data_IF_027015042549
#
_entry.id   IF_027015042549
#
_cell.length_a   1.000
_cell.length_b   1.000
_cell.length_c   1.000
_cell.angle_alpha   90.00
_cell.angle_beta   90.00
_cell.angle_gamma   90.00
#
_symmetry.space_group_name_H-M   'P 1'
#
loop_
_entity.id
_entity.type
_entity.pdbx_description
1 polymer ?
#
# COMPACT_ATOMS: atom_id res chain seq x y z
N UNK A 1 12.62 -39.32 -5.11
CA UNK A 1 14.15 -39.51 -4.97
C UNK A 1 15.00 -40.34 -5.38
N UNK A 2 14.24 -41.37 -6.03
CA UNK A 2 14.86 -42.81 -6.83
C UNK A 2 15.99 -43.46 -6.19
N UNK A 3 16.92 -43.59 -6.37
CA UNK A 3 17.80 -44.17 -6.03
C UNK A 3 18.46 -44.03 -4.53
N UNK A 4 18.10 -42.50 -4.34
CA UNK A 4 18.30 -41.94 -3.01
C UNK A 4 17.28 -41.98 -1.61
N UNK A 5 16.05 -42.94 -2.18
CA UNK A 5 14.78 -42.84 -1.15
C UNK A 5 15.68 -43.54 0.24
N UNK A 6 15.42 -43.32 0.95
CA UNK A 6 15.92 -43.15 2.50
C UNK A 6 17.17 -43.35 3.10
N UNK A 7 18.03 -42.49 2.13
CA UNK A 7 19.32 -41.77 2.07
C UNK A 7 19.50 -40.38 3.35
N UNK A 8 20.24 -40.79 4.27
CA UNK A 8 20.19 -39.16 5.17
C UNK A 8 21.14 -38.25 3.69
N UNK A 9 20.42 -36.99 3.51
CA UNK A 9 21.48 -36.24 2.90
C UNK A 9 21.56 -35.09 3.72
N UNK A 10 22.89 -33.79 3.46
CA UNK A 10 23.27 -32.57 4.50
C UNK A 10 22.93 -31.70 3.13
N UNK A 11 21.81 -30.65 3.60
CA UNK A 11 21.76 -29.50 2.49
C UNK A 11 22.81 -28.88 3.59
N UNK A 12 23.26 -28.64 2.06
CA UNK A 12 24.37 -27.44 1.80
C UNK A 12 23.91 -25.86 1.25
N UNK A 13 22.46 -25.90 1.04
CA UNK A 13 21.81 -24.60 0.48
C UNK A 13 20.86 -24.32 0.77
N UNK A 14 20.36 -23.20 0.92
CA UNK A 14 18.84 -23.10 1.38
C UNK A 14 17.75 -23.02 0.69
N UNK A 15 16.50 -24.59 1.64
CA UNK A 15 15.91 -25.58 0.96
C UNK A 15 14.59 -24.73 0.77
N UNK A 16 13.77 -24.16 -0.28
CA UNK A 16 12.44 -24.04 -0.64
C UNK A 16 11.48 -25.03 0.39
N UNK A 17 11.08 -24.09 1.61
CA UNK A 17 9.92 -24.29 2.49
C UNK A 17 11.03 -24.36 3.88
N UNK A 18 11.83 -24.43 4.00
CA UNK A 18 12.99 -24.67 5.09
C UNK A 18 12.70 -23.18 5.96
N UNK A 19 12.19 -23.31 7.22
CA UNK A 19 12.26 -21.91 8.51
C UNK A 19 13.39 -20.68 8.07
N UNK A 20 14.99 -21.28 7.49
CA UNK A 20 15.47 -20.33 7.96
C UNK A 20 15.75 -19.65 6.09
N UNK A 21 15.09 -20.33 4.91
CA UNK A 21 15.49 -20.36 3.79
C UNK A 21 15.31 -18.69 3.51
N UNK A 22 14.14 -18.12 3.52
CA UNK A 22 13.62 -16.81 3.46
C UNK A 22 15.21 -15.71 3.87
N UNK A 23 15.69 -16.19 5.02
CA UNK A 23 16.86 -15.28 6.05
C UNK A 23 18.01 -15.69 5.11
N UNK A 24 18.08 -16.70 4.71
CA UNK A 24 19.44 -16.71 3.98
C UNK A 24 19.92 -16.32 2.61
N UNK A 25 18.27 -16.33 1.99
CA UNK A 25 18.42 -15.99 0.48
C UNK A 25 18.30 -14.36 0.72
N UNK A 26 18.01 -13.78 1.15
CA UNK A 26 18.24 -12.10 1.56
C UNK A 26 19.46 -11.83 2.24
N UNK A 27 19.94 -12.71 3.23
CA UNK A 27 21.18 -12.27 3.64
C UNK A 27 22.03 -12.46 2.08
N UNK A 28 22.43 -13.70 1.25
CA UNK A 28 23.15 -13.28 0.19
C UNK A 28 22.49 -12.07 -0.86
N UNK A 29 21.36 -12.56 -1.21
CA UNK A 29 20.81 -11.01 -1.97
C UNK A 29 21.59 -9.57 -1.54
N UNK A 30 21.27 -9.50 -0.01
CA UNK A 30 22.10 -8.07 0.58
C UNK A 30 23.58 -8.20 0.26
N UNK A 31 24.15 -9.31 0.48
CA UNK A 31 25.82 -9.32 0.32
C UNK A 31 25.86 -9.25 -1.32
N UNK A 32 25.26 -9.62 -2.37
CA UNK A 32 25.63 -8.93 -3.21
C UNK A 32 25.44 -7.93 -3.93
N UNK A 33 24.30 -7.27 -3.37
CA UNK A 33 23.92 -5.72 -3.73
C UNK A 33 25.35 -4.86 -2.73
N UNK A 34 25.54 -5.19 -1.61
CA UNK A 34 26.53 -4.57 -1.17
C UNK A 34 28.16 -4.46 -2.26
N UNK A 35 28.32 -5.47 -2.74
CA UNK A 35 29.60 -6.13 -3.69
C UNK A 35 29.07 -5.26 -4.47
N UNK A 36 28.03 -5.05 -5.35
CA UNK A 36 28.03 -4.52 -6.54
C UNK A 36 27.78 -2.72 -6.24
N UNK A 37 28.19 -2.47 -5.31
CA UNK A 37 28.33 -0.79 -4.58
C UNK A 37 26.96 -0.02 -3.95
N UNK A 38 26.16 -0.94 -4.10
CA UNK A 38 24.69 -0.40 -3.99
C UNK A 38 24.53 -0.19 -2.33
N UNK A 39 24.30 0.42 -1.66
CA UNK A 39 23.61 0.73 -0.24
C UNK A 39 22.29 0.61 0.20
N UNK A 40 21.88 0.02 1.11
CA UNK A 40 20.33 0.35 1.55
C UNK A 40 19.91 1.77 1.67
N UNK A 41 18.52 1.97 1.49
CA UNK A 41 18.27 3.21 1.85
C UNK A 41 17.98 3.18 3.31
N UNK A 42 18.69 4.08 4.21
CA UNK A 42 18.12 4.00 6.06
C UNK A 42 16.67 3.94 6.18
N UNK A 43 16.12 4.45 4.94
CA UNK A 43 14.58 4.76 5.42
C UNK A 43 13.54 3.22 4.82
N UNK A 44 14.15 2.53 4.50
CA UNK A 44 14.20 1.29 3.72
C UNK A 44 14.70 0.40 3.78
N UNK A 45 15.23 -0.77 4.14
CA UNK A 45 16.39 -1.53 3.86
C UNK A 45 16.32 -2.56 2.86
N UNK A 46 15.27 -2.73 1.87
CA UNK A 46 14.98 -3.60 0.59
C UNK A 46 14.81 -2.08 -0.49
N UNK A 47 15.39 -0.93 -0.16
CA UNK A 47 15.25 0.24 -1.24
C UNK A 47 17.30 0.50 -1.17
N UNK A 48 17.58 -0.37 -2.10
CA UNK A 48 19.23 -0.04 -2.95
C UNK A 48 19.32 0.90 -3.49
N UNK A 49 20.47 1.63 -2.96
CA UNK A 49 20.49 3.00 -4.15
C UNK A 49 22.28 2.92 -4.22
N UNK A 50 22.74 3.47 -5.57
CA UNK A 50 23.46 3.78 -6.13
C UNK A 50 24.07 5.02 -6.68
N UNK A 51 25.52 5.76 -6.28
CA UNK A 51 25.55 6.74 -7.40
C UNK A 51 25.90 6.43 -8.80
N UNK A 52 25.85 7.03 -10.18
CA UNK A 52 25.89 6.98 -11.23
C UNK A 52 25.53 8.14 -12.19
N UNK A 53 26.42 8.44 -13.02
CA UNK A 53 26.33 9.05 -14.21
C UNK A 53 25.34 9.03 -15.39
N UNK A 54 25.11 9.76 -15.69
CA UNK A 54 24.00 9.74 -16.62
C UNK A 54 24.67 10.06 -18.49
N UNK A 55 24.36 9.71 -19.30
CA UNK A 55 25.47 9.57 -20.80
C UNK A 55 25.96 11.60 -20.75
N UNK A 56 25.07 12.58 -20.31
CA UNK A 56 25.77 14.04 -19.99
C UNK A 56 26.74 14.34 -19.37
N UNK A 57 26.95 13.62 -18.40
CA UNK A 57 28.06 13.34 -17.01
C UNK A 57 26.88 14.19 -16.13
N UNK A 58 25.51 14.07 -15.75
CA UNK A 58 24.69 14.53 -14.94
C UNK A 58 24.88 13.39 -13.98
N UNK A 59 25.04 13.39 -11.98
CA UNK A 59 24.80 12.65 -11.52
C UNK A 59 23.59 12.48 -10.58
N UNK A 60 23.19 11.12 -10.87
CA UNK A 60 22.01 10.43 -10.52
C UNK A 60 21.93 9.37 -9.50
N UNK A 61 20.52 8.56 -9.10
CA UNK A 61 20.47 7.62 -7.91
C UNK A 61 20.08 6.38 -9.14
N UNK A 62 21.13 5.38 -8.96
CA UNK A 62 20.42 3.97 -9.42
C UNK A 62 19.42 3.30 -8.03
N UNK A 63 18.36 3.19 -8.93
CA UNK A 63 17.90 2.26 -7.38
C UNK A 63 17.51 0.86 -7.85
N UNK A 64 17.40 0.21 -6.94
CA UNK A 64 17.01 -1.85 -6.77
C UNK A 64 15.81 -1.38 -5.70
N UNK A 65 14.56 -2.01 -6.02
CA UNK A 65 13.51 -2.54 -5.02
C UNK A 65 13.42 -3.67 -5.00
N UNK A 66 13.84 -4.22 -3.93
CA UNK A 66 13.56 -5.85 -3.79
C UNK A 66 12.13 -6.31 -3.05
N UNK A 67 11.55 -7.05 -3.58
CA UNK A 67 10.38 -7.88 -2.69
C UNK A 67 10.53 -9.02 -2.64
N UNK A 68 11.30 -9.91 -1.67
CA UNK A 68 11.46 -11.07 -1.80
C UNK A 68 12.48 -11.48 -2.75
N UNK A 69 11.42 -11.96 -3.84
CA UNK A 69 12.29 -12.39 -5.13
C UNK A 69 11.71 -11.05 -6.45
N UNK A 70 11.10 -10.26 -6.75
CA UNK A 70 10.82 -9.67 -7.49
C UNK A 70 11.82 -8.70 -7.03
N UNK A 71 12.52 -7.98 -8.10
CA UNK A 71 13.29 -6.84 -8.38
C UNK A 71 12.77 -5.97 -9.48
N UNK A 72 12.70 -4.20 -8.57
CA UNK A 72 12.35 -3.41 -9.76
C UNK A 72 13.34 -2.53 -9.68
N UNK A 73 14.27 -2.21 -11.06
CA UNK A 73 15.24 -1.18 -11.05
C UNK A 73 15.13 -0.21 -12.06
N UNK A 74 15.31 0.93 -11.15
CA UNK A 74 15.24 2.13 -12.04
C UNK A 74 16.56 2.90 -12.19
N UNK A 75 17.11 2.97 -13.67
CA UNK A 75 18.43 3.13 -14.00
C UNK A 75 18.61 3.68 -15.29
N UNK A 76 19.08 4.64 -15.84
CA UNK A 76 19.55 4.43 -17.57
C UNK A 76 20.17 2.84 -18.01
N UNK A 77 20.39 2.25 -17.34
CA UNK A 77 20.33 1.22 -18.04
C UNK A 77 20.08 0.02 -17.00
N UNK A 78 18.94 -0.53 -16.77
CA UNK A 78 18.53 -1.46 -16.11
C UNK A 78 18.61 -3.04 -16.31
N UNK A 79 18.33 -2.89 -17.56
CA UNK A 79 19.12 -4.41 -17.91
C UNK A 79 20.59 -4.93 -18.08
N UNK A 80 21.64 -3.75 -17.55
CA UNK A 80 22.53 -4.57 -17.46
C UNK A 80 23.22 -4.57 -16.31
N UNK A 81 22.49 -3.98 -14.99
CA UNK A 81 21.94 -4.19 -13.95
C UNK A 81 21.45 -5.51 -13.61
N UNK A 82 20.92 -5.48 -14.05
CA UNK A 82 20.14 -6.94 -13.74
C UNK A 82 20.66 -8.34 -14.53
N UNK A 83 20.91 -8.10 -15.73
CA UNK A 83 21.49 -9.40 -16.18
C UNK A 83 23.10 -9.42 -16.64
N UNK A 84 23.83 -8.44 -16.23
CA UNK A 84 25.24 -8.29 -16.62
C UNK A 84 25.69 -8.40 -14.78
N UNK A 85 25.07 -8.01 -13.45
CA UNK A 85 25.31 -7.61 -12.86
C UNK A 85 24.84 -8.71 -11.79
N UNK A 86 23.76 -8.58 -11.73
CA UNK A 86 22.59 -9.37 -10.57
C UNK A 86 22.86 -10.82 -10.99
N UNK A 87 22.77 -11.06 -12.07
CA UNK A 87 22.70 -12.09 -13.09
C UNK A 87 23.49 -13.07 -13.02
N UNK A 88 25.12 -12.40 -12.24
CA UNK A 88 26.03 -13.17 -12.16
C UNK A 88 25.89 -14.07 -11.36
N UNK A 89 25.51 -13.49 -9.75
CA UNK A 89 25.22 -14.07 -8.60
C UNK A 89 23.78 -15.10 -8.37
N UNK A 90 22.61 -15.08 -9.29
CA UNK A 90 21.15 -15.29 -9.30
C UNK A 90 20.51 -15.58 -10.37
N UNK A 91 20.39 -17.12 -10.52
CA UNK A 91 19.68 -17.77 -11.05
C UNK A 91 18.35 -17.02 -12.13
N UNK A 92 18.12 -15.78 -12.70
CA UNK A 92 17.28 -15.17 -13.60
C UNK A 92 16.26 -15.69 -14.22
N UNK A 93 14.99 -15.25 -14.31
CA UNK A 93 14.09 -15.73 -15.57
C UNK A 93 14.45 -15.09 -16.81
N UNK A 94 14.27 -15.18 -17.71
CA UNK A 94 14.85 -14.05 -19.16
C UNK A 94 13.41 -14.02 -19.57
N UNK A 95 12.69 -14.82 -18.98
CA UNK A 95 11.37 -14.16 -20.02
C UNK A 95 10.61 -13.24 -18.73
N UNK A 96 10.84 -12.97 -17.41
CA UNK A 96 10.59 -11.73 -16.48
C UNK A 96 11.55 -10.70 -16.65
N UNK A 97 12.72 -10.84 -17.88
CA UNK A 97 13.27 -9.43 -17.57
C UNK A 97 12.83 -8.63 -18.39
N UNK A 98 12.27 -7.25 -18.41
CA UNK A 98 12.03 -6.53 -19.26
C UNK A 98 11.17 -5.31 -18.60
N UNK A 99 10.58 -4.13 -19.20
CA UNK A 99 9.45 -3.32 -18.66
C UNK A 99 8.38 -3.52 -17.69
N UNK A 100 8.10 -3.25 -16.49
CA UNK A 100 7.90 -4.02 -15.67
C UNK A 100 6.02 -4.10 -16.11
N UNK A 101 5.71 -5.39 -16.08
CA UNK A 101 4.03 -5.75 -16.52
C UNK A 101 3.34 -6.00 -15.55
N UNK A 102 3.63 -7.23 -14.95
CA UNK A 102 2.89 -7.45 -13.45
C UNK A 102 3.75 -6.84 -12.34
N UNK A 103 3.50 -6.24 -11.35
CA UNK A 103 4.56 -6.20 -9.95
C UNK A 103 3.61 -6.25 -9.09
N UNK A 104 4.02 -7.08 -7.47
CA UNK A 104 2.96 -7.22 -6.62
C UNK A 104 1.75 -7.94 -6.94
N UNK A 105 1.51 -8.14 -8.12
CA UNK A 105 0.06 -8.79 -8.29
C UNK A 105 -1.22 -7.84 -9.11
N UNK A 106 -0.17 -6.46 -8.64
CA UNK A 106 -0.99 -5.38 -10.25
C UNK A 106 -0.28 -5.33 -11.74
N UNK A 107 -0.73 -4.95 -12.04
CA UNK A 107 -0.51 -4.76 -13.80
C UNK A 107 0.09 -3.12 -13.77
N UNK A 108 1.29 -3.22 -14.35
CA UNK A 108 2.14 -1.87 -14.65
C UNK A 108 2.03 -1.73 -15.94
N UNK A 109 1.42 -0.41 -16.33
CA UNK A 109 1.26 -0.17 -17.75
C UNK A 109 1.78 1.54 -17.78
N UNK A 110 2.06 1.79 -19.20
CA UNK A 110 2.15 3.40 -19.73
C UNK A 110 0.65 4.27 -20.29
N UNK A 111 0.26 5.30 -19.99
CA UNK A 111 -1.00 6.16 -20.14
C UNK A 111 -0.43 7.10 -20.41
N UNK A 112 -1.11 7.53 -21.60
CA UNK A 112 -0.80 9.26 -21.85
C UNK A 112 -2.11 9.76 -21.39
N UNK A 113 -1.32 11.12 -21.09
CA UNK A 113 -2.22 11.97 -20.42
C UNK A 113 -2.99 13.01 -21.50
N UNK A 114 -4.15 13.86 -21.16
CA UNK A 114 -4.39 14.99 -21.75
C UNK A 114 -3.78 15.55 -22.89
N UNK A 115 -2.86 16.17 -21.23
CA UNK A 115 -1.26 17.07 -22.17
C UNK A 115 -0.50 16.41 -23.13
N UNK A 116 -0.62 15.13 -23.21
CA UNK A 116 0.40 14.20 -24.15
C UNK A 116 1.68 13.87 -23.19
N UNK A 117 1.66 13.85 -21.95
CA UNK A 117 2.86 13.37 -21.05
C UNK A 117 2.62 11.59 -20.79
N UNK A 118 3.20 11.25 -21.13
CA UNK A 118 3.30 9.79 -20.64
C UNK A 118 3.94 9.49 -19.13
N UNK A 119 2.76 8.94 -18.69
CA UNK A 119 2.73 8.51 -17.03
C UNK A 119 2.87 6.86 -16.89
N UNK A 120 3.51 6.12 -15.63
CA UNK A 120 3.24 5.09 -15.25
C UNK A 120 1.95 5.01 -14.54
N UNK A 121 1.31 3.71 -14.55
CA UNK A 121 -0.34 3.49 -13.88
C UNK A 121 0.06 2.26 -13.19
N UNK A 122 -0.97 1.94 -12.64
CA UNK A 122 -0.79 0.57 -11.75
C UNK A 122 -2.43 0.29 -11.16
N UNK A 123 -2.93 -1.17 -11.75
CA UNK A 123 -3.67 -1.40 -11.64
C UNK A 123 -3.89 -2.78 -11.02
N UNK A 124 -4.71 -3.11 -9.79
CA UNK A 124 -5.28 -4.29 -8.96
C UNK A 124 -6.23 -5.04 -9.75
N UNK A 125 -7.00 -4.68 -11.02
CA UNK A 125 -8.04 -5.22 -11.63
C UNK A 125 -7.84 -6.66 -11.99
N UNK A 126 -6.75 -6.97 -12.25
CA UNK A 126 -6.81 -9.03 -12.41
C UNK A 126 -6.56 -9.46 -10.55
N UNK A 127 -6.41 -9.02 -10.04
CA UNK A 127 -6.03 -9.33 -8.31
C UNK A 127 -7.47 -9.04 -7.92
N UNK A 128 -8.48 -8.46 -8.12
CA UNK A 128 -10.06 -8.52 -7.53
C UNK A 128 -10.68 -9.26 -8.20
N UNK A 129 -10.22 -9.32 -9.44
CA UNK A 129 -11.66 -10.45 -10.42
C UNK A 129 -11.18 -11.64 -9.84
N UNK A 130 -9.62 -12.29 -9.68
CA UNK A 130 -9.72 -13.76 -9.23
C UNK A 130 -10.28 -13.55 -7.84
N UNK A 131 -9.78 -12.78 -6.99
CA UNK A 131 -10.68 -12.47 -5.29
C UNK A 131 -11.90 -12.95 -5.33
N UNK A 132 -12.81 -12.29 -6.43
CA UNK A 132 -14.09 -12.22 -6.32
C UNK A 132 -14.65 -13.69 -7.02
N UNK A 133 -14.09 -14.10 -7.83
CA UNK A 133 -14.07 -15.58 -8.40
C UNK A 133 -13.88 -16.53 -7.29
N UNK A 134 -12.79 -16.51 -6.39
CA UNK A 134 -12.75 -17.25 -5.26
C UNK A 134 -14.06 -17.24 -4.29
N UNK A 135 -14.18 -16.40 -4.24
CA UNK A 135 -15.52 -15.92 -3.26
C UNK A 135 -16.82 -16.54 -3.37
N UNK A 136 -17.01 -16.27 -5.01
CA UNK A 136 -18.03 -16.92 -5.63
C UNK A 136 -18.15 -18.73 -5.59
N UNK A 137 -16.69 -18.64 -5.57
CA UNK A 137 -15.87 -20.26 -5.79
C UNK A 137 -17.11 -20.81 -4.37
N UNK A 138 -16.42 -20.41 -3.08
CA UNK A 138 -16.67 -20.75 -2.07
C UNK A 138 -17.86 -20.93 -1.77
N UNK A 139 -18.61 -19.84 -2.22
CA UNK A 139 -19.82 -19.58 -2.02
C UNK A 139 -20.96 -20.97 -2.70
N UNK A 140 -20.73 -20.99 -3.87
CA UNK A 140 -20.98 -21.85 -4.87
C UNK A 140 -21.31 -23.75 -4.16
N UNK A 141 -19.79 -23.83 -3.89
CA UNK A 141 -19.25 -24.95 -2.86
C UNK A 141 -20.15 -25.13 -1.41
N UNK A 142 -20.20 -24.31 -1.05
CA UNK A 142 -20.78 -23.95 -0.03
C UNK A 142 -22.11 -24.28 0.48
N UNK A 143 -22.71 -24.13 -0.51
CA UNK A 143 -24.52 -24.22 -0.88
C UNK A 143 -24.47 -24.78 -2.62
N UNK A 144 -23.99 -25.97 -2.24
CA UNK A 144 -24.01 -27.23 -3.98
C UNK A 144 -25.41 -27.65 -3.59
N UNK A 145 -26.02 -28.27 -2.63
CA UNK A 145 -27.17 -29.20 -2.30
C UNK A 145 -28.16 -28.22 -1.94
N UNK A 146 -28.01 -26.66 -1.83
CA UNK A 146 -28.88 -25.89 -1.18
C UNK A 146 -29.56 -24.99 -2.02
N UNK A 147 -31.23 -25.19 -1.75
CA UNK A 147 -31.81 -24.06 -2.76
C UNK A 147 -31.37 -22.69 -2.45
N UNK A 148 -31.33 -21.52 -3.30
CA UNK A 148 -31.17 -20.38 -3.28
C UNK A 148 -32.00 -19.67 -2.07
N UNK A 149 -32.87 -20.18 -1.89
CA UNK A 149 -34.22 -19.15 -0.88
C UNK A 149 -33.50 -19.45 0.61
N UNK A 150 -32.80 -20.56 1.20
CA UNK A 150 -32.28 -20.80 2.62
C UNK A 150 -30.55 -20.39 2.25
N UNK A 151 -30.06 -19.57 1.43
CA UNK A 151 -28.64 -19.36 2.02
C UNK A 151 -28.84 -17.99 2.89
N UNK A 152 -27.62 -18.32 3.62
CA UNK A 152 -27.47 -17.37 4.65
C UNK A 152 -26.71 -16.38 4.18
N UNK A 153 -25.72 -16.85 3.48
CA UNK A 153 -24.97 -15.89 3.10
C UNK A 153 -24.80 -15.63 1.41
N UNK A 154 -24.44 -14.74 1.05
CA UNK A 154 -24.44 -14.31 -0.98
C UNK A 154 -23.61 -13.35 -1.45
N UNK A 155 -23.65 -12.94 -1.72
CA UNK A 155 -23.28 -11.90 -3.09
C UNK A 155 -24.08 -11.22 -3.56
N UNK A 156 -24.30 -10.05 -3.51
CA UNK A 156 -26.09 -8.95 -3.50
C UNK A 156 -25.54 -9.03 -4.93
N UNK A 157 -26.61 -9.06 -6.08
CA UNK A 157 -26.92 -8.56 -7.26
C UNK A 157 -26.65 -7.42 -7.40
N UNK A 158 -26.90 -6.56 -6.49
CA UNK A 158 -26.97 -4.95 -6.64
C UNK A 158 -25.94 -4.61 -5.36
N UNK A 159 -24.72 -3.33 -5.91
CA UNK A 159 -24.00 -2.71 -4.30
C UNK A 159 -23.30 -1.86 -5.08
N UNK A 160 -24.34 -0.19 -4.87
CA UNK A 160 -23.77 0.70 -4.92
C UNK A 160 -22.36 1.23 -4.60
N UNK A 161 -22.46 0.84 -3.13
CA UNK A 161 -21.28 1.24 -2.49
C UNK A 161 -20.93 0.44 -1.51
N UNK A 162 -19.69 0.03 -0.91
CA UNK A 162 -18.72 -0.90 -0.17
C UNK A 162 -19.18 -1.43 0.58
N UNK A 163 -20.23 -0.86 1.53
CA UNK A 163 -20.50 -1.21 2.94
C UNK A 163 -22.37 -0.60 2.03
N UNK A 164 -23.32 -1.45 2.62
CA UNK A 164 -24.78 -0.73 2.51
C UNK A 164 -25.06 0.17 3.34
N UNK A 165 -26.08 0.70 3.08
CA UNK A 165 -26.50 2.00 3.63
C UNK A 165 -27.01 2.03 4.82
N UNK A 166 -26.18 2.93 5.32
CA UNK A 166 -26.52 3.20 6.72
C UNK A 166 -25.58 2.28 7.86
N UNK A 167 -25.20 1.26 6.75
CA UNK A 167 -24.74 -0.05 7.91
C UNK A 167 -23.54 0.78 8.67
N UNK A 168 -23.68 0.00 10.12
CA UNK A 168 -22.57 0.78 11.29
C UNK A 168 -21.97 -0.77 12.08
N UNK A 169 -20.79 -1.11 11.67
CA UNK A 169 -20.57 -2.23 11.91
C UNK A 169 -20.09 -2.63 13.74
N UNK A 170 -19.90 -1.51 14.23
CA UNK A 170 -19.84 -1.61 15.37
C UNK A 170 -21.34 -1.63 16.54
N UNK A 171 -22.29 -1.45 15.97
CA UNK A 171 -23.59 -1.56 16.49
C UNK A 171 -24.28 -2.75 15.96
N UNK A 172 -23.49 -3.32 15.19
CA UNK A 172 -24.44 -5.08 14.93
C UNK A 172 -24.74 -5.84 15.66
N UNK A 173 -25.70 -6.46 15.75
CA UNK A 173 -26.25 -7.40 16.92
C UNK A 173 -26.43 -8.39 16.52
N UNK A 174 -25.93 -9.04 15.49
CA UNK A 174 -26.48 -10.94 15.02
C UNK A 174 -25.37 -11.64 15.71
N UNK A 175 -25.91 -12.75 15.48
CA UNK A 175 -24.98 -13.51 15.73
C UNK A 175 -23.30 -14.02 15.67
N UNK A 176 -22.62 -14.01 16.95
CA UNK A 176 -21.47 -14.28 16.30
C UNK A 176 -21.33 -15.56 15.44
N UNK A 177 -19.86 -15.43 14.93
CA UNK A 177 -19.82 -16.09 13.83
C UNK A 177 -18.59 -17.61 14.53
N UNK A 178 -19.23 -19.01 14.13
CA UNK A 178 -18.80 -20.16 14.08
C UNK A 178 -17.48 -20.04 13.66
N UNK A 179 -16.10 -20.46 14.41
CA UNK A 179 -15.00 -20.40 14.11
C UNK A 179 -14.51 -20.21 12.63
N UNK A 180 -15.12 -21.54 12.13
CA UNK A 180 -15.10 -21.66 10.80
C UNK A 180 -14.90 -20.27 9.99
N UNK A 181 -15.95 -20.11 10.16
CA UNK A 181 -16.48 -18.62 9.50
C UNK A 181 -15.84 -17.28 10.15
N UNK A 182 -15.41 -17.29 10.95
CA UNK A 182 -14.65 -16.40 11.13
C UNK A 182 -13.19 -16.46 11.08
N UNK A 183 -12.41 -17.11 11.09
CA UNK A 183 -11.42 -17.51 10.27
C UNK A 183 -11.46 -17.23 8.88
N UNK A 184 -12.61 -17.60 8.14
CA UNK A 184 -13.00 -16.94 6.89
C UNK A 184 -12.88 -15.70 6.77
N UNK A 185 -14.11 -15.05 7.51
CA UNK A 185 -13.70 -13.37 7.70
C UNK A 185 -12.75 -12.76 7.74
N UNK A 186 -11.63 -13.02 8.36
CA UNK A 186 -10.44 -12.81 8.98
C UNK A 186 -9.27 -12.87 7.61
N UNK A 187 -9.58 -13.65 6.48
CA UNK A 187 -9.16 -14.38 5.58
C UNK A 187 -9.29 -12.98 4.32
N UNK A 188 -10.73 -13.09 4.36
CA UNK A 188 -11.67 -12.42 3.34
C UNK A 188 -10.89 -10.43 3.73
N UNK A 189 -10.92 -10.10 5.16
CA UNK A 189 -10.56 -8.91 5.55
C UNK A 189 -8.83 -8.63 5.43
N UNK A 190 -8.00 -9.62 4.71
CA UNK A 190 -6.82 -9.84 4.74
C UNK A 190 -6.72 -9.57 2.92
N UNK A 191 -7.66 -10.16 2.51
CA UNK A 191 -7.28 -9.39 0.94
C UNK A 191 -7.83 -8.55 0.33
N UNK A 192 -8.92 -8.22 1.24
CA UNK A 192 -9.47 -6.68 0.93
C UNK A 192 -8.14 -5.79 1.48
N UNK A 193 -7.86 -6.33 2.81
CA UNK A 193 -6.64 -4.61 2.84
C UNK A 193 -5.05 -4.88 1.89
N UNK A 194 -5.07 -5.95 1.36
CA UNK A 194 -3.97 -5.91 0.15
C UNK A 194 -4.73 -5.22 -0.71
N UNK A 195 -5.91 -5.46 -1.23
CA UNK A 195 -6.21 -4.42 -2.00
C UNK A 195 -6.23 -3.25 -2.02
N UNK A 196 -6.44 -2.77 -0.78
CA UNK A 196 -6.32 -1.08 -0.23
C UNK A 196 -4.81 -0.95 -0.99
N UNK A 197 -3.78 -1.65 -0.07
CA UNK A 197 -2.37 -1.45 -0.98
C UNK A 197 -2.18 -1.45 -1.90
N UNK A 198 -2.66 -2.05 -2.63
CA UNK A 198 -2.67 -2.38 -4.40
C UNK A 198 -3.29 -1.18 -4.80
N UNK A 199 -3.79 0.14 -4.24
CA UNK A 199 -4.44 0.97 -4.83
C UNK A 199 -6.26 1.09 -4.63
N UNK A 200 -6.69 0.24 -3.66
CA UNK A 200 -8.20 0.61 -3.85
C UNK A 200 -8.21 1.76 -2.60
N UNK A 201 -8.35 2.73 -2.80
CA UNK A 201 -8.64 4.07 -2.26
C UNK A 201 -9.80 4.06 -1.90
N UNK A 202 -10.92 3.88 -2.57
CA UNK A 202 -12.32 3.18 -2.79
C UNK A 202 -12.81 2.76 -2.15
N UNK A 203 -12.04 1.74 -1.12
CA UNK A 203 -12.41 0.46 0.14
C UNK A 203 -11.74 0.93 1.22
N UNK A 204 -10.65 2.09 1.03
CA UNK A 204 -10.45 1.89 2.52
C UNK A 204 -10.93 1.84 3.95
N UNK A 205 -11.81 3.13 3.96
CA UNK A 205 -12.56 3.55 4.75
C UNK A 205 -13.14 2.04 5.50
N UNK A 206 -14.06 1.73 4.32
CA UNK A 206 -14.87 0.77 4.97
C UNK A 206 -14.00 -0.64 5.14
N UNK A 207 -12.66 -1.13 4.79
CA UNK A 207 -12.21 -2.10 5.01
C UNK A 207 -11.37 -1.80 6.49
N UNK A 208 -11.10 -0.85 6.67
CA UNK A 208 -10.74 0.10 8.45
C UNK A 208 -11.53 -0.50 9.33
N UNK A 209 -12.76 -0.14 8.66
CA UNK A 209 -14.07 -0.20 9.67
C UNK A 209 -14.34 -1.46 10.02
N UNK A 210 -14.44 -2.84 9.41
CA UNK A 210 -14.66 -4.05 9.03
C UNK A 210 -13.84 -4.68 9.24
N UNK A 211 -12.21 -4.09 9.74
CA UNK A 211 -11.08 -4.60 10.16
C UNK A 211 -11.12 -4.39 11.87
N UNK A 212 -11.48 -3.58 12.13
CA UNK A 212 -12.01 -3.22 13.87
C UNK A 212 -12.80 -4.56 14.33
N UNK A 213 -13.81 -5.23 13.72
CA UNK A 213 -14.27 -6.61 14.23
C UNK A 213 -13.82 -7.81 14.19
N UNK A 214 -12.25 -8.13 13.72
CA UNK A 214 -11.47 -8.96 13.31
C UNK A 214 -11.71 -10.03 14.83
N UNK A 215 -11.70 -9.63 15.78
CA UNK A 215 -11.61 -10.30 16.99
C UNK A 215 -12.76 -11.05 17.35
N UNK A 216 -14.20 -10.35 17.00
CA UNK A 216 -15.38 -11.03 17.24
C UNK A 216 -15.87 -10.73 16.79
N UNK A 217 -15.89 -11.61 15.48
CA UNK A 217 -16.76 -10.99 13.78
C UNK A 217 -18.14 -11.89 14.10
N UNK A 218 -19.09 -11.23 13.63
CA UNK A 218 -20.41 -11.26 13.61
C UNK A 218 -21.07 -11.80 12.33
N UNK A 219 -22.34 -12.53 11.61
CA UNK A 219 -22.92 -12.56 10.68
C UNK A 219 -23.12 -11.83 9.65
N UNK A 220 -24.12 -10.55 10.55
CA UNK A 220 -23.57 -9.39 9.65
C UNK A 220 -22.40 -8.91 9.13
N UNK A 221 -21.35 -9.04 9.71
CA UNK A 221 -19.98 -8.38 9.51
C UNK A 221 -19.72 -9.51 7.94
N UNK A 222 -19.27 -10.32 8.09
CA UNK A 222 -19.69 -11.46 7.00
C UNK A 222 -19.95 -10.83 5.80
N UNK A 223 -21.35 -10.91 5.94
CA UNK A 223 -22.50 -10.67 4.76
C UNK A 223 -21.73 -9.07 4.30
N UNK A 224 -21.39 -7.90 5.06
CA UNK A 224 -20.84 -6.69 4.42
C UNK A 224 -20.21 -7.03 3.69
N UNK A 225 -19.23 -8.31 4.26
CA UNK A 225 -17.74 -8.16 3.49
C UNK A 225 -18.24 -9.24 1.97
N UNK A 226 -19.04 -9.73 2.20
CA UNK A 226 -19.79 -10.21 0.63
C UNK A 226 -20.55 -8.80 -0.19
N UNK A 227 -20.93 -7.83 0.69
CA UNK A 227 -21.19 -7.01 -0.23
C UNK A 227 -20.10 -6.38 -0.75
N UNK A 228 -18.92 -5.83 0.32
CA UNK A 228 -17.91 -5.15 -1.06
C UNK A 228 -17.26 -6.23 -1.77
N UNK A 229 -17.18 -7.59 -1.82
CA UNK A 229 -16.68 -8.34 -3.02
C UNK A 229 -17.90 -8.24 -4.56
N UNK A 230 -19.08 -7.83 -3.84
CA UNK A 230 -19.85 -7.48 -5.26
C UNK A 230 -19.99 -6.37 -5.53
N UNK A 231 -19.77 -5.26 -4.69
CA UNK A 231 -18.68 -3.70 -5.02
C UNK A 231 -18.10 -4.08 -6.13
N UNK A 232 -16.87 -4.35 -5.73
CA UNK A 232 -15.49 -4.58 -6.77
C UNK A 232 -15.51 -5.55 -7.58
N UNK A 233 -16.64 -6.79 -8.07
CA UNK A 233 -16.88 -6.93 -8.99
C UNK A 233 -17.39 -6.53 -10.00
N UNK A 234 -18.00 -5.23 -9.86
CA UNK A 234 -18.31 -4.49 -10.92
C UNK A 234 -17.53 -3.35 -11.02
N UNK A 235 -16.93 -2.97 -9.97
CA UNK A 235 -15.86 -1.70 -10.02
C UNK A 235 -14.18 -2.29 -10.16
N UNK A 236 -14.34 -3.40 -10.54
CA UNK A 236 -12.40 -3.76 -10.35
C UNK A 236 -11.65 -3.24 -11.16
N UNK A 237 -12.03 -2.03 -12.50
CA UNK A 237 -11.41 -1.83 -13.61
C UNK A 237 -10.56 -0.30 -12.48
N UNK A 238 -10.38 -0.36 -11.56
CA UNK A 238 -9.45 1.28 -11.23
C UNK A 238 -8.63 0.85 -11.51
N UNK A 239 -7.53 2.31 -11.84
CA UNK A 239 -6.02 2.75 -11.61
C UNK A 239 -5.63 3.93 -11.68
N UNK A 240 -4.28 3.88 -10.56
CA UNK A 240 -3.63 4.52 -10.26
C UNK A 240 -3.08 5.25 -11.48
N UNK A 241 -2.89 6.55 -11.73
CA UNK A 241 -2.04 7.15 -12.55
C UNK A 241 -0.81 7.85 -11.80
N UNK A 242 0.63 7.74 -12.44
CA UNK A 242 1.39 8.56 -11.43
C UNK A 242 1.63 9.29 -11.76
N UNK A 243 1.15 10.62 -11.91
CA UNK A 243 1.19 11.87 -13.09
C UNK A 243 2.32 12.58 -11.97
N UNK A 244 3.36 12.78 -13.20
CA UNK A 244 4.75 13.29 -12.49
C UNK A 244 4.68 14.84 -12.66
N UNK A 245 3.70 15.53 -13.71
CA UNK A 245 3.77 17.24 -13.39
C UNK A 245 3.53 17.39 -11.93
N UNK A 246 3.98 19.02 -12.18
CA UNK A 246 4.00 19.55 -11.08
C UNK A 246 2.72 20.37 -11.09
N UNK A 247 2.06 20.30 -9.74
CA UNK A 247 0.67 21.41 -9.44
C UNK A 247 0.97 22.91 -9.92
N UNK A 248 -0.31 23.33 -10.46
CA UNK A 248 -0.43 24.99 -10.11
C UNK A 248 -0.58 25.55 -8.85
N UNK A 249 0.04 25.29 -8.26
CA UNK A 249 -0.35 26.31 -6.69
C UNK A 249 -0.12 27.61 -6.83
N UNK A 250 -1.15 28.41 -6.66
CA UNK A 250 -0.84 29.99 -6.53
C UNK A 250 -0.67 29.80 -5.38
N UNK A 251 0.59 30.70 -5.11
CA UNK A 251 1.23 31.72 -3.58
C UNK A 251 -0.36 31.95 -2.91
N UNK A 252 -1.51 32.50 -3.46
CA UNK A 252 -1.98 33.18 -3.25
C UNK A 252 -3.42 32.60 -2.04
N UNK A 253 -3.22 30.99 -2.67
CA UNK A 253 -4.20 30.18 -2.15
C UNK A 253 -3.63 29.90 -0.76
N UNK A 254 -2.36 30.60 -0.29
CA UNK A 254 -2.20 29.97 1.44
C UNK A 254 -1.67 31.34 1.80
N UNK A 255 -2.09 32.43 1.91
CA UNK A 255 -1.80 33.48 2.99
C UNK A 255 -0.94 33.65 4.03
N UNK A 256 0.25 34.10 3.81
CA UNK A 256 1.24 33.94 5.27
C UNK A 256 0.20 34.61 6.45
N UNK A 257 0.17 34.15 7.35
CA UNK A 257 -0.56 35.01 8.26
C UNK A 257 0.07 35.83 8.94
N UNK A 258 0.43 36.80 9.09
CA UNK A 258 1.01 37.81 10.07
C UNK A 258 0.84 37.20 11.69
N UNK A 259 1.52 36.93 12.30
CA UNK A 259 1.41 36.46 13.85
C UNK A 259 2.14 37.65 14.93
N UNK A 260 2.79 38.55 14.14
CA UNK A 260 3.54 39.43 14.48
C UNK A 260 2.74 40.34 16.04
N UNK A 261 1.49 40.39 15.47
CA UNK A 261 0.82 40.97 16.61
C UNK A 261 -0.44 39.70 18.10
N UNK A 262 0.59 38.68 17.47
CA UNK A 262 -0.07 37.73 18.97
C UNK A 262 0.50 37.07 20.32
N UNK A 263 0.17 36.57 21.09
CA UNK A 263 0.91 36.04 22.18
C UNK A 263 1.84 34.85 21.46
N UNK A 264 2.01 34.96 20.23
CA UNK A 264 3.32 33.63 19.48
C UNK A 264 4.50 34.45 18.77
N UNK A 265 3.95 35.94 18.86
CA UNK A 265 5.08 36.40 18.12
C UNK A 265 6.54 35.96 18.22
N UNK A 266 7.32 35.56 19.69
CA UNK A 266 8.49 35.55 20.05
C UNK A 266 8.68 34.30 20.04
N UNK A 267 7.83 33.11 19.92
CA UNK A 267 7.89 31.51 19.99
C UNK A 267 8.25 31.43 18.34
N UNK A 268 7.76 31.98 17.22
CA UNK A 268 8.25 32.10 15.93
C UNK A 268 9.32 31.50 15.61
N UNK A 269 10.51 30.89 16.04
CA UNK A 269 11.48 30.43 14.93
C UNK A 269 10.90 29.94 13.61
N UNK A 270 11.79 30.52 12.51
CA UNK A 270 11.64 29.37 11.69
C UNK A 270 12.34 27.96 11.78
N UNK A 271 11.40 27.05 11.85
CA UNK A 271 11.84 25.98 11.81
C UNK A 271 12.73 25.29 10.86
N UNK A 272 13.92 25.63 11.03
CA UNK A 272 14.72 25.06 10.32
C UNK A 272 15.20 23.60 10.40
N UNK A 273 15.24 22.88 9.14
CA UNK A 273 15.25 21.68 9.46
C UNK A 273 16.11 20.98 8.84
N UNK A 274 17.06 20.67 10.02
CA UNK A 274 18.78 20.55 9.82
C UNK A 274 18.98 19.12 9.12
N UNK A 275 19.33 19.12 7.82
CA UNK A 275 19.43 17.57 7.26
C UNK A 275 20.55 16.60 7.73
N UNK A 276 20.59 15.76 7.96
CA UNK A 276 22.29 15.09 8.69
C UNK A 276 23.59 15.29 7.67
N UNK A 277 23.84 15.34 8.28
CA UNK A 277 25.61 15.83 7.34
C UNK A 277 25.89 14.33 7.08
N UNK A 278 25.24 13.36 7.15
CA UNK A 278 25.85 11.65 6.00
C UNK A 278 24.81 11.82 5.58
N UNK A 279 23.61 12.71 4.97
CA UNK A 279 22.84 11.98 4.12
C UNK A 279 23.24 12.58 2.80
N UNK A 280 22.35 11.70 2.07
CA UNK A 280 23.25 11.37 0.63
C UNK A 280 22.73 12.89 -0.26
N UNK A 281 23.60 13.08 -1.59
CA UNK A 281 23.23 14.09 -1.72
C UNK A 281 21.99 14.12 -2.59
N UNK A 282 21.25 15.04 -3.20
CA UNK A 282 20.00 15.10 -3.73
C UNK A 282 20.57 15.41 -5.22
N UNK A 283 20.42 14.72 -5.99
CA UNK A 283 20.68 14.42 -7.40
C UNK A 283 19.10 14.42 -8.46
N UNK A 284 18.53 15.02 -9.38
CA UNK A 284 17.34 15.21 -9.98
C UNK A 284 16.75 16.50 -9.06
N UNK A 285 15.40 16.57 -10.27
CA UNK A 285 14.37 17.93 -9.88
C UNK A 285 13.83 17.97 -8.18
N UNK A 286 13.39 18.96 -7.37
CA UNK A 286 12.57 18.77 -6.59
C UNK A 286 10.97 17.96 -6.69
N UNK A 287 10.57 17.98 -5.59
CA UNK A 287 8.82 18.26 -6.00
C UNK A 287 8.07 18.53 -5.09
N UNK A 288 6.34 18.56 -5.23
CA UNK A 288 5.81 19.02 -4.46
C UNK A 288 5.01 18.22 -3.52
N UNK A 289 5.23 18.26 -2.08
CA UNK A 289 4.36 16.85 -1.34
C UNK A 289 3.29 18.28 -0.93
N UNK A 290 2.17 17.32 -1.49
CA UNK A 290 0.66 17.92 -0.74
C UNK A 290 0.20 16.82 0.27
N UNK A 291 -0.88 17.20 1.12
CA UNK A 291 -1.06 16.17 2.31
C UNK A 291 -3.10 17.18 2.15
N UNK A 292 -3.63 15.96 1.85
CA UNK A 292 -5.12 16.57 2.09
C UNK A 292 -5.49 15.77 3.58
N UNK A 293 -6.10 16.37 4.50
CA UNK A 293 -6.35 15.56 5.56
C UNK A 293 -8.09 15.56 5.98
N UNK A 294 -8.47 14.94 7.02
CA UNK A 294 -9.69 15.05 7.25
C UNK A 294 -9.93 14.21 8.40
N UNK A 295 -11.09 14.39 8.90
CA UNK A 295 -11.78 13.72 10.10
C UNK A 295 -13.29 13.99 10.39
N UNK A 296 -13.83 12.47 10.59
CA UNK A 296 -14.89 12.59 11.60
C UNK A 296 -14.50 12.90 12.80
N UNK A 297 -15.61 13.64 13.26
CA UNK A 297 -16.06 13.37 14.93
C UNK A 297 -16.64 12.94 15.33
N UNK A 298 -16.67 11.99 16.37
CA UNK A 298 -16.94 10.61 17.04
C UNK A 298 -17.75 9.27 16.30
N UNK A 299 -16.97 9.39 15.13
CA UNK A 299 -18.25 8.62 14.29
C UNK A 299 -18.42 7.19 14.61
N UNK A 300 -17.48 6.77 15.51
CA UNK A 300 -17.98 5.03 16.07
C UNK A 300 -18.95 5.46 17.08
N UNK A 301 -20.35 4.93 16.90
CA UNK A 301 -20.91 5.11 17.49
C UNK A 301 -21.08 4.67 19.31
N UNK A 302 -20.14 3.28 19.41
CA UNK A 302 -19.86 2.35 20.80
C UNK A 302 -19.19 3.43 21.25
N UNK A 303 -17.67 3.31 20.68
CA UNK A 303 -16.39 4.27 21.55
C UNK A 303 -16.60 5.91 21.40
N UNK A 304 -17.33 6.49 20.83
CA UNK A 304 -17.53 7.70 20.06
C UNK A 304 -15.59 7.77 19.95
N UNK A 305 -15.09 7.50 19.32
CA UNK A 305 -13.44 7.77 18.80
C UNK A 305 -14.01 8.08 17.34
N UNK A 306 -13.09 8.84 16.39
CA UNK A 306 -13.10 9.70 15.09
C UNK A 306 -12.38 9.16 14.50
N UNK A 307 -12.48 8.85 13.16
CA UNK A 307 -11.64 8.66 11.99
C UNK A 307 -10.87 9.45 11.38
N UNK A 308 -9.55 9.19 11.81
CA UNK A 308 -8.55 9.98 10.55
C UNK A 308 -8.49 9.23 9.25
N UNK A 309 -8.44 10.53 7.88
CA UNK A 309 -8.29 10.27 6.60
C UNK A 309 -7.29 10.98 6.10
N UNK A 310 -6.19 10.51 5.21
CA UNK A 310 -5.45 11.60 4.78
C UNK A 310 -4.53 10.50 3.16
N UNK A 311 -4.59 11.97 2.39
CA UNK A 311 -3.97 11.08 1.14
C UNK A 311 -2.81 12.01 0.69
N UNK A 312 -2.09 11.56 0.49
CA UNK A 312 -0.39 11.94 0.32
C UNK A 312 -0.06 12.50 -1.12
N UNK A 313 0.15 13.06 -1.69
CA UNK A 313 0.65 13.50 -3.06
C UNK A 313 2.21 13.56 -2.89
N UNK A 314 2.59 13.20 -4.08
CA UNK A 314 4.12 13.85 -4.82
C UNK A 314 3.68 14.29 -6.04
N UNK A 315 4.05 15.56 -6.36
CA UNK A 315 3.49 16.39 -7.65
C UNK A 315 1.98 16.26 -7.83
N UNK A 316 1.50 15.53 -8.89
CA UNK A 316 0.18 15.22 -9.06
C UNK A 316 0.10 13.54 -8.94
N UNK A 317 0.75 13.06 -8.52
CA UNK A 317 0.64 11.28 -8.16
C UNK A 317 0.27 11.51 -6.66
N UNK A 318 -0.67 10.59 -6.30
CA UNK A 318 -1.10 10.38 -5.51
C UNK A 318 0.01 8.64 -5.03
N UNK A 319 0.32 8.84 -3.36
CA UNK A 319 1.43 7.96 -3.08
C UNK A 319 1.23 7.40 -2.37
N UNK A 320 0.15 7.74 -1.16
CA UNK A 320 -0.22 6.82 -0.13
C UNK A 320 -1.26 7.63 0.57
N UNK A 321 -2.06 6.70 1.13
CA UNK A 321 -3.62 6.62 1.38
C UNK A 321 -3.92 6.30 3.01
N UNK A 322 -4.54 6.85 3.88
CA UNK A 322 -4.87 6.07 5.69
C UNK A 322 -6.35 6.46 5.79
N UNK A 323 -6.97 5.26 6.72
CA UNK A 323 -8.21 5.72 7.24
C UNK A 323 -8.04 4.77 8.23
N UNK A 324 -7.72 5.68 9.43
CA UNK A 324 -7.67 4.87 10.52
C UNK A 324 -8.10 5.46 11.93
N UNK A 325 -9.13 4.68 12.80
CA UNK A 325 -9.77 5.08 13.99
C UNK A 325 -8.74 5.47 15.23
N UNK A 326 -8.67 6.74 15.48
CA UNK A 326 -8.38 7.59 16.53
C UNK A 326 -7.46 6.86 18.05
N UNK A 327 -6.67 6.82 18.38
CA UNK A 327 -7.20 6.00 19.97
C UNK A 327 -7.79 6.83 21.25
N UNK A 328 -7.70 8.13 20.91
CA UNK A 328 -8.26 9.45 21.65
C UNK A 328 -9.85 9.19 21.71
N UNK A 329 -10.69 9.63 22.32
CA UNK A 329 -11.70 10.51 22.30
C UNK A 329 -11.74 11.77 22.25
N UNK A 330 -12.31 12.88 21.03
CA UNK A 330 -11.81 14.24 21.53
C UNK A 330 -13.43 14.65 21.25
N UNK A 331 -13.76 15.46 22.20
CA UNK A 331 -14.99 16.25 22.77
C UNK A 331 -15.13 17.39 21.84
N UNK A 332 -14.61 17.91 20.76
CA UNK A 332 -14.92 18.60 19.84
C UNK A 332 -14.26 18.23 18.52
N UNK A 333 -14.98 18.92 17.49
CA UNK A 333 -14.38 19.05 15.87
C UNK A 333 -13.11 19.34 15.46
N UNK A 334 -12.67 20.30 16.52
CA UNK A 334 -11.27 20.35 16.10
C UNK A 334 -10.58 20.00 17.03
N UNK A 335 -10.75 19.46 18.28
CA UNK A 335 -9.61 18.01 18.79
C UNK A 335 -9.96 16.75 17.70
N UNK A 336 -10.12 16.46 16.77
CA UNK A 336 -10.46 15.61 16.56
C UNK A 336 -9.61 15.78 14.58
N UNK A 337 -10.17 16.68 14.15
CA UNK A 337 -9.01 17.34 13.14
C UNK A 337 -7.69 17.96 13.70
N UNK A 338 -7.86 18.67 14.99
CA UNK A 338 -6.55 18.25 14.75
C UNK A 338 -5.33 17.09 15.26
N UNK A 339 -5.61 16.14 15.77
CA UNK A 339 -5.03 14.87 16.00
C UNK A 339 -5.41 14.35 14.51
N UNK A 340 -5.92 14.10 13.91
CA UNK A 340 -5.53 13.98 12.03
C UNK A 340 -4.56 14.73 11.84
N UNK A 341 -4.50 16.07 11.58
CA UNK A 341 -2.94 16.90 11.03
C UNK A 341 -2.09 16.30 11.72
N UNK A 342 -2.21 16.03 13.16
CA UNK A 342 -1.28 15.50 13.86
C UNK A 342 -0.42 14.09 13.41
N UNK A 343 -1.23 13.64 13.27
CA UNK A 343 -1.13 12.19 12.25
C UNK A 343 -0.66 12.26 11.10
N UNK A 344 -1.09 12.76 10.44
CA UNK A 344 -0.29 13.16 9.24
C UNK A 344 0.83 13.96 8.69
N UNK A 345 0.91 14.73 9.53
CA UNK A 345 2.26 15.29 9.60
C UNK A 345 3.47 15.00 10.57
N UNK A 346 3.19 13.69 11.28
CA UNK A 346 4.26 12.49 11.81
C UNK A 346 4.43 11.96 10.49
N UNK A 347 3.87 11.33 10.15
CA UNK A 347 3.87 10.28 8.98
C UNK A 347 4.71 11.06 7.70
N UNK A 348 4.32 12.17 7.19
CA UNK A 348 4.87 13.14 6.40
C UNK A 348 6.27 13.91 6.68
N UNK A 349 6.32 14.17 7.73
CA UNK A 349 7.85 13.91 8.42
C UNK A 349 9.13 12.99 7.88
N UNK A 350 8.14 11.75 8.47
CA UNK A 350 9.08 10.02 8.43
C UNK A 350 9.57 10.33 6.72
N UNK A 351 8.09 10.82 5.58
CA UNK A 351 8.23 10.39 4.61
C UNK A 351 9.51 11.21 3.90
N UNK A 352 9.53 12.43 4.06
CA UNK A 352 10.19 13.69 3.68
C UNK A 352 12.06 13.05 3.54
N UNK A 353 12.46 11.98 5.08
CA UNK A 353 13.38 11.36 4.90
C UNK A 353 13.87 10.14 4.32
N UNK A 354 12.51 9.43 3.57
CA UNK A 354 12.55 8.58 2.33
C UNK A 354 13.15 9.07 1.15
N UNK A 355 12.76 10.15 0.89
CA UNK A 355 12.43 10.49 -0.57
C UNK A 355 14.38 11.49 -0.61
#
# INVERSE_FOLDING_TARGET
FGEHEGKKALIKRALYGGKCAGRDYWLHLRSCMEFLGFSPCKADPDVWMRASKREDNTDYWEYVLLYVDDCLCISTHPEEIIRKEIGKYFLMKEASIGPPDIYLGGKVSQVELETGEVCWSFSSSQYVQEACRNVRKYLKDRYKDDPIQDRQYFMPKKAGAPLSNNYRPEIDVSPELEPADAAYYQSLIGILRWMVELGRIDICVEVSMMSSCLALPREGHLMQVFHMFSHLEKNHNSEMVFDHSVPDIEHNDFPKQDWSNTVYANERGELKEEVPSNFPPSYGKGFVMRVYVDSDHAGDQVTRRSRTGFLVYLNNALIYWSSKKQTTVETSSFGSEFMAMKQATEYVRGLRFKL
#
